data_IF_076401721115
#
_entry.id   IF_076401721115
#
_cell.length_a   1.000
_cell.length_b   1.000
_cell.length_c   1.000
_cell.angle_alpha   90.00
_cell.angle_beta   90.00
_cell.angle_gamma   90.00
#
_symmetry.space_group_name_H-M   'P 1'
#
loop_
_entity.id
_entity.type
_entity.pdbx_description
1 polymer ?
#
# COMPACT_ATOMS: atom_id res chain seq x y z
N UNK A 1 9.92 6.35 -2.58
CA UNK A 1 8.74 6.26 -1.81
C UNK A 1 8.89 6.91 -0.38
N UNK A 2 9.82 6.56 0.60
CA UNK A 2 10.13 6.79 1.75
C UNK A 2 10.50 8.71 1.93
N UNK A 3 11.29 8.82 0.89
CA UNK A 3 11.38 10.73 1.02
C UNK A 3 10.22 11.41 -0.24
N UNK A 4 9.31 10.28 -0.46
CA UNK A 4 7.91 10.95 -1.24
C UNK A 4 6.95 10.97 -0.09
N UNK A 5 6.82 10.98 1.06
CA UNK A 5 6.06 10.92 1.94
C UNK A 5 4.94 10.02 1.98
N UNK A 6 5.40 8.88 0.97
CA UNK A 6 4.34 8.04 0.25
C UNK A 6 3.48 7.47 1.99
N UNK A 7 2.25 7.01 2.00
CA UNK A 7 1.19 6.74 2.99
C UNK A 7 1.35 5.26 2.53
N UNK A 8 1.29 4.45 1.30
CA UNK A 8 1.38 3.36 0.52
C UNK A 8 2.16 3.16 -0.27
N UNK A 9 2.83 1.91 -0.60
CA UNK A 9 2.75 1.49 -1.92
C UNK A 9 1.96 0.71 -2.76
N UNK A 10 1.70 1.15 -4.03
CA UNK A 10 0.68 0.23 -4.92
C UNK A 10 1.34 -0.40 -5.55
N UNK A 11 0.70 -1.30 -6.57
CA UNK A 11 1.57 -2.55 -7.68
C UNK A 11 0.39 -3.52 -8.16
N UNK A 12 0.74 -3.07 -9.37
CA UNK A 12 -0.55 -4.52 -10.05
C UNK A 12 0.44 -5.46 -10.36
N UNK A 13 1.82 -5.41 -10.35
CA UNK A 13 2.49 -6.48 -10.76
C UNK A 13 2.91 -6.79 -9.06
N UNK A 14 2.21 -8.24 -8.78
CA UNK A 14 2.40 -9.16 -8.06
C UNK A 14 3.79 -9.60 -7.34
N UNK A 15 4.93 -9.47 -8.31
CA UNK A 15 6.20 -10.00 -8.18
C UNK A 15 6.74 -8.45 -7.59
N UNK A 16 6.45 -7.55 -8.42
CA UNK A 16 7.13 -6.14 -7.73
C UNK A 16 6.33 -5.58 -6.53
N UNK A 17 5.53 -5.91 -5.98
CA UNK A 17 4.69 -5.84 -4.98
C UNK A 17 5.43 -6.60 -3.67
N UNK A 18 5.71 -7.88 -4.07
CA UNK A 18 6.33 -8.66 -2.79
C UNK A 18 7.29 -8.58 -2.75
N UNK A 19 8.42 -8.28 -3.76
CA UNK A 19 9.73 -7.57 -3.82
C UNK A 19 9.81 -6.70 -2.70
N UNK A 20 9.59 -5.38 -3.19
CA UNK A 20 9.33 -3.88 -2.63
C UNK A 20 8.72 -4.41 -1.31
N UNK A 21 7.94 -4.42 -0.88
CA UNK A 21 7.35 -4.85 0.08
C UNK A 21 8.52 -5.67 1.38
N UNK A 22 8.44 -6.55 1.04
CA UNK A 22 10.14 -7.70 1.40
C UNK A 22 10.93 -6.64 1.94
N UNK A 23 11.52 -5.86 0.65
CA UNK A 23 12.91 -5.15 1.01
C UNK A 23 12.65 -3.72 1.79
N UNK A 24 10.97 -3.65 2.30
CA UNK A 24 10.84 -2.07 2.85
C UNK A 24 10.75 -2.86 4.47
N UNK A 25 10.17 -4.30 4.63
CA UNK A 25 10.06 -4.57 5.89
C UNK A 25 11.51 -5.20 6.41
N UNK A 26 12.60 -5.42 5.08
CA UNK A 26 13.93 -5.29 5.79
C UNK A 26 14.20 -4.70 6.57
N UNK A 27 14.31 -3.69 5.97
CA UNK A 27 14.97 -2.18 6.38
C UNK A 27 13.93 -2.02 7.46
N UNK A 28 13.56 -2.38 7.90
CA UNK A 28 12.70 -1.55 9.65
C UNK A 28 11.46 -0.27 9.26
N UNK A 29 11.33 -0.01 8.02
CA UNK A 29 10.38 0.99 6.89
C UNK A 29 9.09 0.60 6.47
N UNK A 30 8.30 -0.69 7.21
CA UNK A 30 7.21 -1.16 6.21
C UNK A 30 6.50 -0.13 5.66
N UNK A 31 6.07 -0.07 4.51
CA UNK A 31 5.43 0.55 4.26
C UNK A 31 3.83 -0.30 3.31
N UNK A 32 2.64 -0.22 4.04
CA UNK A 32 1.55 -0.89 3.81
C UNK A 32 1.29 -0.85 1.97
N UNK A 33 1.27 -2.01 1.18
CA UNK A 33 1.46 -2.41 -0.02
C UNK A 33 -0.25 -3.03 0.13
N UNK A 34 -0.48 -2.20 -1.53
CA UNK A 34 -1.93 -2.13 -2.17
C UNK A 34 -1.52 -2.67 -3.57
N UNK A 35 -2.87 -3.72 -4.11
CA UNK A 35 -3.16 -3.89 -5.60
C UNK A 35 -3.67 -2.63 -5.72
N UNK A 36 -3.98 -2.00 -7.09
CA UNK A 36 -4.57 -0.76 -7.19
C UNK A 36 -5.93 -1.10 -6.99
N UNK A 37 -6.36 -2.32 -7.46
CA UNK A 37 -8.12 -2.95 -7.50
C UNK A 37 -8.58 -2.08 -5.85
N UNK A 38 -7.37 -2.20 -4.98
CA UNK A 38 -8.07 -1.87 -3.54
C UNK A 38 -8.34 -0.27 -3.64
N UNK A 39 -7.29 0.35 -3.96
CA UNK A 39 -7.65 1.96 -4.16
C UNK A 39 -9.07 2.15 -4.92
N UNK A 40 -8.78 1.70 -6.20
CA UNK A 40 -10.56 1.95 -6.87
C UNK A 40 -11.51 1.10 -5.88
N UNK A 41 -11.15 0.16 -5.14
CA UNK A 41 -13.12 -0.59 -4.52
C UNK A 41 -13.20 0.86 -3.79
N UNK A 42 -12.08 0.81 -2.58
CA UNK A 42 -12.24 2.10 -1.73
C UNK A 42 -12.70 3.50 -2.03
N UNK A 43 -12.04 4.00 -3.64
CA UNK A 43 -12.40 5.31 -3.87
C UNK A 43 -14.23 5.13 -4.26
N UNK A 44 -14.44 3.58 -5.35
CA UNK A 44 -16.25 3.42 -5.76
C UNK A 44 -16.94 3.36 -4.58
N UNK A 45 -16.25 3.07 -2.95
CA UNK A 45 -17.35 2.54 -1.78
C UNK A 45 -17.44 3.85 -1.13
N UNK A 46 -16.86 5.08 -1.18
CA UNK A 46 -16.33 6.51 -0.79
C UNK A 46 -15.69 6.47 0.52
N UNK A 47 -14.52 4.80 0.63
CA UNK A 47 -13.67 5.00 1.59
C UNK A 47 -12.77 5.87 1.63
N UNK A 48 -12.60 7.03 2.36
CA UNK A 48 -11.44 7.91 2.20
C UNK A 48 -10.04 7.03 2.81
N UNK A 49 -9.01 7.64 3.02
CA UNK A 49 -7.76 7.31 3.08
C UNK A 49 -7.15 6.35 4.35
N UNK A 50 -8.00 7.41 5.64
CA UNK A 50 -8.03 6.89 6.72
C UNK A 50 -8.15 5.48 7.15
N UNK A 51 -9.28 5.46 5.74
CA UNK A 51 -10.33 4.23 6.40
C UNK A 51 -9.41 3.31 5.59
N UNK A 52 -9.14 3.31 4.42
CA UNK A 52 -8.12 2.27 3.82
C UNK A 52 -6.67 2.25 4.43
N UNK A 53 -6.02 3.06 5.12
CA UNK A 53 -4.86 2.32 5.79
C UNK A 53 -5.53 1.58 6.88
N UNK A 54 -6.66 1.92 7.37
CA UNK A 54 -7.28 0.79 9.08
C UNK A 54 -7.42 -0.33 7.76
N UNK A 55 -7.77 -0.70 7.10
CA UNK A 55 -7.77 -2.02 6.69
C UNK A 55 -6.26 -2.37 5.81
N UNK A 56 -5.62 -1.77 5.46
CA UNK A 56 -3.78 -1.99 4.95
C UNK A 56 -3.34 -2.65 5.98
N UNK A 57 -3.46 -2.04 7.40
CA UNK A 57 -3.13 -2.45 8.78
C UNK A 57 -3.12 -4.07 9.33
N UNK A 58 -4.43 -4.42 9.19
CA UNK A 58 -4.60 -5.62 9.19
C UNK A 58 -4.23 -6.97 9.03
#
# INVERSE_FOLDING_TARGET
>A
MLATGAHVYASANPGCLVQVATALRRQKQPLPALHPIELVDASIRDVGAAGLLRRARR
#
